data_IF_488537769610
#
_entry.id   IF_488537769610
#
_cell.length_a   1.000
_cell.length_b   1.000
_cell.length_c   1.000
_cell.angle_alpha   90.00
_cell.angle_beta   90.00
_cell.angle_gamma   90.00
#
_symmetry.space_group_name_H-M   'P 1'
#
loop_
_entity.id
_entity.type
_entity.pdbx_description
1 polymer ?
#
# COMPACT_ATOMS: atom_id res chain seq x y z
N UNK A 1 -5.98 0.70 -16.70
CA UNK A 1 -5.24 -0.52 -16.36
C UNK A 1 -4.26 -1.75 -16.24
N UNK A 2 -3.86 -2.62 -15.77
CA UNK A 2 -2.81 -3.61 -16.58
C UNK A 2 -3.92 -4.59 -17.22
N UNK A 3 -3.61 -5.10 -18.07
CA UNK A 3 -4.14 -6.13 -19.40
C UNK A 3 -3.51 -7.67 -19.21
N UNK A 4 -2.25 -7.10 -18.80
CA UNK A 4 -1.01 -8.42 -18.88
C UNK A 4 -1.01 -8.79 -17.45
N UNK A 5 -0.41 -9.90 -17.27
CA UNK A 5 0.40 -10.25 -15.93
C UNK A 5 1.71 -9.78 -15.49
N UNK A 6 1.83 -9.19 -17.06
CA UNK A 6 3.27 -8.34 -16.99
C UNK A 6 3.34 -6.72 -16.22
N UNK A 7 2.16 -6.07 -16.98
CA UNK A 7 1.66 -5.03 -16.68
C UNK A 7 1.06 -5.06 -15.01
N UNK A 8 0.40 -6.04 -14.33
CA UNK A 8 0.22 -6.27 -13.10
C UNK A 8 1.34 -6.19 -12.40
N UNK A 9 2.23 -6.87 -12.16
CA UNK A 9 3.16 -7.08 -11.48
C UNK A 9 4.14 -5.61 -11.27
N UNK A 10 4.21 -4.81 -12.77
CA UNK A 10 4.76 -3.42 -12.65
C UNK A 10 3.79 -2.73 -11.98
N UNK A 11 2.84 -2.98 -12.06
CA UNK A 11 1.63 -1.39 -11.71
C UNK A 11 1.70 -2.12 -10.10
N UNK A 12 2.19 -3.56 -9.85
CA UNK A 12 1.70 -3.52 -8.49
C UNK A 12 3.09 -3.18 -7.30
N UNK A 13 4.47 -3.40 -8.37
CA UNK A 13 5.68 -2.91 -7.53
C UNK A 13 5.65 -1.36 -8.09
N UNK A 14 5.02 -0.41 -8.66
CA UNK A 14 4.88 0.95 -8.43
C UNK A 14 3.73 1.33 -7.29
N UNK A 15 2.73 0.51 -7.27
CA UNK A 15 2.13 0.66 -6.31
C UNK A 15 2.56 0.78 -4.73
N UNK A 16 3.13 -0.48 -5.10
CA UNK A 16 3.47 -1.22 -3.36
C UNK A 16 4.87 -0.28 -2.98
N UNK A 17 6.25 0.46 -3.49
CA UNK A 17 6.81 1.49 -3.59
C UNK A 17 6.58 2.66 -3.50
N UNK A 18 5.00 3.45 -3.96
CA UNK A 18 4.49 4.14 -3.23
C UNK A 18 4.36 4.35 -1.84
N UNK A 19 3.36 3.17 -1.54
CA UNK A 19 2.50 2.96 -0.19
C UNK A 19 3.68 2.37 0.50
N UNK A 20 5.03 1.85 0.79
CA UNK A 20 5.60 1.82 1.54
C UNK A 20 6.47 2.88 1.73
N UNK A 21 7.06 3.47 0.71
CA UNK A 21 7.64 5.02 0.93
C UNK A 21 6.93 6.03 1.78
N UNK A 22 5.46 5.68 1.55
CA UNK A 22 3.94 6.72 2.44
C UNK A 22 4.19 6.26 3.61
N UNK A 23 4.30 4.90 4.55
CA UNK A 23 3.33 4.70 5.21
C UNK A 23 4.96 4.76 6.31
N UNK A 24 6.46 4.36 5.46
CA UNK A 24 7.23 4.77 6.35
C UNK A 24 7.73 5.73 6.72
N UNK A 25 7.70 6.51 6.28
CA UNK A 25 7.69 8.09 6.03
C UNK A 25 6.48 8.59 6.99
N UNK A 26 5.23 8.10 6.95
CA UNK A 26 4.29 8.52 7.80
C UNK A 26 4.23 7.86 9.48
N UNK A 27 4.94 7.10 9.25
CA UNK A 27 5.01 5.83 10.99
C UNK A 27 6.28 7.02 11.61
N UNK A 28 7.15 6.77 10.50
CA UNK A 28 8.94 7.86 10.97
C UNK A 28 8.13 9.18 11.65
N UNK A 29 7.46 10.07 11.00
CA UNK A 29 6.75 10.98 10.72
C UNK A 29 6.21 11.09 12.49
N UNK A 30 5.62 10.32 12.77
CA UNK A 30 4.70 10.20 13.80
C UNK A 30 5.41 9.55 14.94
N UNK A 31 6.68 8.57 15.04
CA UNK A 31 7.51 8.44 15.84
C UNK A 31 8.71 9.28 16.39
N UNK A 32 8.86 10.37 15.68
CA UNK A 32 10.13 10.89 15.71
C UNK A 32 10.21 12.43 15.52
N UNK A 33 8.89 13.03 15.16
CA UNK A 33 8.53 14.23 14.95
C UNK A 33 8.88 14.76 14.04
N UNK A 34 8.68 15.97 13.35
CA UNK A 34 8.77 16.56 12.49
C UNK A 34 10.33 17.57 12.56
N UNK A 35 10.99 17.74 13.79
CA UNK A 35 12.38 18.36 13.72
C UNK A 35 13.48 16.87 13.48
N UNK A 36 12.85 15.52 13.99
CA UNK A 36 13.73 14.03 14.20
C UNK A 36 14.32 13.69 13.00
N UNK A 37 15.35 12.98 12.66
CA UNK A 37 15.47 12.34 11.47
C UNK A 37 14.37 11.25 10.54
N UNK A 38 13.35 11.91 10.47
CA UNK A 38 12.15 10.91 10.32
C UNK A 38 12.52 10.26 8.47
N UNK A 39 12.91 11.24 7.95
CA UNK A 39 13.39 10.50 6.39
C UNK A 39 14.04 9.54 6.58
N UNK A 40 15.45 9.95 6.93
CA UNK A 40 16.21 8.98 7.02
C UNK A 40 16.01 7.51 7.92
N UNK A 41 15.28 7.74 8.94
CA UNK A 41 14.65 6.37 9.12
C UNK A 41 13.59 6.04 8.57
N UNK A 42 12.53 6.22 7.79
CA UNK A 42 11.81 6.40 6.59
C UNK A 42 12.69 5.30 5.71
N UNK A 43 13.89 5.83 5.19
CA UNK A 43 14.25 5.10 4.36
C UNK A 43 15.24 3.77 4.67
N UNK A 44 15.82 3.86 5.80
CA UNK A 44 16.48 2.62 6.43
C UNK A 44 15.09 1.22 6.37
N UNK A 45 14.31 1.52 6.81
CA UNK A 45 12.86 0.98 6.83
C UNK A 45 12.39 0.57 5.58
N UNK A 46 12.38 1.17 4.97
CA UNK A 46 11.69 1.08 3.03
C UNK A 46 12.34 0.29 2.80
N UNK A 47 13.29 -0.65 2.61
CA UNK A 47 13.81 -1.59 1.80
C UNK A 47 13.27 -2.99 2.68
N UNK A 48 13.61 -3.12 3.90
CA UNK A 48 12.88 -4.42 4.20
C UNK A 48 11.18 -4.48 4.44
N UNK A 49 10.55 -3.45 4.09
CA UNK A 49 9.45 -3.82 4.36
C UNK A 49 8.77 -3.57 2.67
N UNK A 50 9.73 -3.15 1.82
CA UNK A 50 9.27 -3.42 0.15
C UNK A 50 9.12 -4.39 -0.02
N UNK A 51 10.30 -5.56 0.22
CA UNK A 51 10.39 -6.61 -0.15
C UNK A 51 9.57 -7.71 0.26
N UNK A 52 8.85 -7.29 1.04
CA UNK A 52 8.20 -8.11 2.16
C UNK A 52 6.44 -7.49 1.34
N UNK A 53 6.46 -6.46 1.15
CA UNK A 53 4.84 -5.79 0.76
C UNK A 53 4.76 -6.19 -0.92
N UNK A 54 5.75 -6.24 -1.66
CA UNK A 54 5.30 -6.93 -3.04
C UNK A 54 4.82 -8.07 -3.23
N UNK A 55 5.35 -8.95 -2.56
CA UNK A 55 5.24 -10.62 -2.75
C UNK A 55 3.33 -10.64 -2.36
N UNK A 56 2.96 -10.12 -0.95
CA UNK A 56 2.19 -9.65 0.16
C UNK A 56 0.77 -9.28 -1.03
N UNK A 57 1.50 -7.98 -1.56
CA UNK A 57 0.46 -6.97 -2.05
C UNK A 57 -0.19 -7.92 -3.46
N UNK A 58 0.99 -8.69 -4.36
CA UNK A 58 0.22 -9.08 -5.41
C UNK A 58 -0.31 -10.45 -5.17
N UNK A 59 0.32 -11.62 -4.26
CA UNK A 59 -0.48 -12.84 -4.36
C UNK A 59 -1.79 -13.11 -2.88
N UNK A 60 -1.99 -11.60 -2.41
CA UNK A 60 -3.24 -11.82 -1.35
C UNK A 60 -3.66 -10.49 -1.25
N UNK A 61 -3.18 -9.43 -1.01
CA UNK A 61 -3.69 -7.74 -1.18
C UNK A 61 -4.37 -7.65 -2.17
N UNK A 62 -3.72 -7.72 -3.67
CA UNK A 62 -4.69 -7.48 -4.80
C UNK A 62 -5.96 -8.09 -5.04
N UNK A 63 -5.37 -9.58 -4.79
CA UNK A 63 -6.70 -10.50 -5.02
C UNK A 63 -7.69 -10.52 -4.48
N UNK A 64 -7.90 -10.09 -3.27
CA UNK A 64 -8.61 -10.46 -2.24
C UNK A 64 -9.39 -8.80 -2.03
N UNK A 65 -8.44 -7.74 -2.18
CA UNK A 65 -9.25 -6.22 -2.95
C UNK A 65 -10.00 -6.44 -4.12
N UNK A 66 -9.65 -7.19 -5.17
CA UNK A 66 -10.37 -6.93 -6.45
C UNK A 66 -11.38 -7.55 -6.03
N UNK A 67 -11.64 -8.72 -5.38
CA UNK A 67 -12.60 -9.59 -4.99
C UNK A 67 -13.92 -8.67 -4.48
N UNK A 68 -13.63 -7.89 -3.06
CA UNK A 68 -13.95 -7.37 -2.86
C UNK A 68 -14.63 -5.80 -3.44
N UNK A 69 -13.93 -5.27 -4.38
CA UNK A 69 -13.92 -4.31 -4.96
C UNK A 69 -15.49 -4.71 -6.15
N UNK A 70 -15.39 -5.66 -6.67
CA UNK A 70 -16.23 -6.55 -8.11
C UNK A 70 -17.34 -6.81 -7.24
N UNK A 71 -17.27 -7.66 -5.67
CA UNK A 71 -18.74 -7.74 -4.98
C UNK A 71 -19.26 -6.37 -4.30
N UNK A 72 -18.77 -5.51 -4.14
CA UNK A 72 -19.55 -4.76 -3.73
C UNK A 72 -19.99 -3.24 -4.38
N UNK A 73 -19.24 -3.31 -5.90
CA UNK A 73 -19.62 -2.37 -6.73
C UNK A 73 -19.19 -3.01 -8.24
N UNK A 74 -20.20 -4.26 -8.26
CA UNK A 74 -20.33 -4.86 -9.43
C UNK A 74 -20.36 -4.22 -11.15
N UNK A 75 -21.41 -3.11 -11.25
CA UNK A 75 -21.68 -1.93 -11.90
C UNK A 75 -21.38 -0.75 -12.62
N UNK A 76 -20.38 -0.69 -11.60
CA UNK A 76 -19.76 0.87 -11.51
C UNK A 76 -18.08 0.91 -12.37
N UNK A 77 -17.57 0.42 -13.19
CA UNK A 77 -16.26 0.47 -13.83
C UNK A 77 -15.67 1.78 -13.14
N UNK A 78 -16.20 2.81 -13.09
CA UNK A 78 -15.50 4.29 -12.79
C UNK A 78 -14.92 4.45 -11.45
N UNK A 79 -16.14 3.43 -10.32
CA UNK A 79 -16.22 3.41 -9.17
C UNK A 79 -14.60 2.34 -8.78
N UNK A 80 -14.61 1.40 -9.27
CA UNK A 80 -13.48 0.14 -9.52
C UNK A 80 -12.01 0.69 -9.07
N UNK A 81 -11.59 1.84 -9.49
CA UNK A 81 -9.88 2.32 -8.59
C UNK A 81 -10.49 3.04 -7.51
N UNK A 82 -11.63 3.14 -7.00
CA UNK A 82 -11.53 4.19 -5.89
C UNK A 82 -12.19 2.58 -4.69
N UNK A 83 -13.06 1.55 -5.04
CA UNK A 83 -13.13 0.65 -4.05
C UNK A 83 -11.65 -0.63 -3.97
N UNK A 84 -10.79 -0.20 -4.80
CA UNK A 84 -9.65 -0.64 -4.66
C UNK A 84 -8.94 0.28 -3.84
N UNK A 85 -8.81 1.00 -3.81
CA UNK A 85 -8.25 2.19 -3.16
C UNK A 85 -8.68 2.32 -1.68
N UNK A 86 -9.74 2.24 -1.25
CA UNK A 86 -10.73 1.43 -0.03
C UNK A 86 -9.95 -0.19 0.66
N UNK A 87 -10.36 -1.10 -0.38
CA UNK A 87 -10.49 -2.46 0.07
C UNK A 87 -8.79 -2.76 0.36
N UNK A 88 -7.42 -2.05 0.14
CA UNK A 88 -6.23 -2.48 -0.75
C UNK A 88 -6.14 -1.88 0.55
N UNK A 89 -5.89 -0.98 1.45
CA UNK A 89 -5.19 -0.95 2.33
C UNK A 89 -6.18 -0.79 3.67
N UNK A 90 -7.26 -1.16 3.64
CA UNK A 90 -7.92 -2.42 4.38
C UNK A 90 -7.26 -3.80 4.80
N UNK A 91 -6.74 -4.44 3.73
CA UNK A 91 -6.26 -5.39 4.14
C UNK A 91 -4.70 -5.43 4.12
N UNK A 92 -3.92 -4.78 3.64
CA UNK A 92 -2.64 -4.46 3.43
C UNK A 92 -1.95 -4.05 4.56
N UNK A 93 -2.67 -3.03 5.43
CA UNK A 93 -2.34 -2.34 6.76
C UNK A 93 -2.39 -2.97 8.19
N UNK A 94 -3.52 -3.98 8.25
CA UNK A 94 -3.40 -4.75 9.31
C UNK A 94 -2.35 -6.04 9.09
N UNK A 95 -2.68 -6.62 7.55
CA UNK A 95 -1.42 -7.30 7.52
C UNK A 95 -0.05 -7.21 7.50
N UNK A 96 0.06 -6.62 6.88
CA UNK A 96 1.74 -5.35 7.23
C UNK A 96 2.05 -5.31 8.18
N UNK A 97 1.61 -4.45 8.88
CA UNK A 97 1.37 -4.16 10.38
C UNK A 97 1.32 -5.38 11.25
N UNK A 98 0.80 -6.24 11.09
CA UNK A 98 1.31 -7.81 11.85
C UNK A 98 2.23 -8.70 11.56
N UNK A 99 2.30 -8.63 10.19
CA UNK A 99 3.90 -9.15 9.59
C UNK A 99 5.17 -8.73 10.51
N UNK A 100 5.14 -7.33 10.23
CA UNK A 100 6.12 -6.15 10.98
C UNK A 100 6.53 -6.07 12.66
N UNK A 101 5.37 -6.65 13.00
CA UNK A 101 5.38 -6.75 14.32
C UNK A 101 5.64 -7.84 14.88
N UNK A 102 5.37 -8.87 14.31
CA UNK A 102 5.69 -10.48 14.58
C UNK A 102 7.36 -10.45 14.33
N UNK A 103 7.51 -10.16 12.81
CA UNK A 103 8.66 -10.58 12.35
C UNK A 103 9.83 -9.89 12.59
N UNK A 104 10.12 -8.52 13.21
CA UNK A 104 11.15 -7.50 13.62
C UNK A 104 10.98 -6.95 14.83
N UNK A 105 9.54 -7.10 15.53
CA UNK A 105 9.41 -6.62 16.80
C UNK A 105 9.22 -7.69 18.06
N UNK A 106 8.80 -9.03 17.48
CA UNK A 106 8.33 -9.51 18.15
C UNK A 106 7.56 -9.64 19.16
N UNK A 107 6.17 -8.69 19.34
CA UNK A 107 4.79 -7.98 19.68
C UNK A 107 4.07 -9.05 19.24
N UNK A 108 3.61 -9.52 20.64
CA UNK A 108 2.39 -10.34 20.09
C UNK A 108 0.86 -9.82 20.67
N UNK A 109 1.02 -8.44 21.58
CA UNK A 109 0.14 -8.15 22.00
C UNK A 109 -0.95 -7.24 21.28
N UNK A 110 -1.93 -7.55 21.73
CA UNK A 110 -3.62 -7.23 20.91
C UNK A 110 -3.58 -5.04 21.38
N UNK A 111 -3.26 -5.23 22.60
CA UNK A 111 -3.20 -3.57 23.43
C UNK A 111 -1.87 -2.88 22.46
N UNK A 112 -1.26 -3.37 21.55
CA UNK A 112 -0.31 -2.51 20.85
C UNK A 112 -0.49 -2.24 19.71
N UNK A 113 -1.12 -3.99 19.06
CA UNK A 113 -1.53 -4.24 17.39
C UNK A 113 -2.56 -3.27 17.21
N UNK A 114 -3.95 -3.38 18.36
CA UNK A 114 -5.23 -2.60 17.75
C UNK A 114 -5.42 -1.40 17.74
N UNK A 115 -4.77 -0.48 18.35
CA UNK A 115 -4.50 1.38 17.76
C UNK A 115 -3.25 0.90 16.38
N UNK A 116 -2.45 0.09 16.38
CA UNK A 116 -1.87 0.85 15.30
C UNK A 116 -2.35 0.03 14.07
N UNK A 117 -3.52 -0.76 14.01
CA UNK A 117 -4.22 -1.50 12.98
C UNK A 117 -5.47 0.01 12.43
N UNK A 118 -5.91 0.44 13.34
CA UNK A 118 -6.81 1.77 13.11
C UNK A 118 -5.96 2.59 12.73
N UNK A 119 -4.98 3.04 13.31
CA UNK A 119 -4.04 4.73 12.77
C UNK A 119 -3.58 4.14 11.34
N UNK A 120 -2.93 3.03 11.09
CA UNK A 120 -2.19 2.85 9.77
C UNK A 120 -3.05 2.42 8.67
N UNK A 121 -4.09 2.09 9.44
CA UNK A 121 -5.12 1.68 7.95
C UNK A 121 -5.99 3.34 7.29
N UNK A 122 -6.19 3.90 8.44
CA UNK A 122 -6.54 5.68 8.11
C UNK A 122 -5.74 6.24 7.44
N UNK A 123 -3.85 6.01 7.83
CA UNK A 123 -3.30 6.58 6.89
C UNK A 123 -2.41 6.02 5.64
N UNK A 124 -3.06 4.59 5.90
CA UNK A 124 -2.50 4.27 4.42
C UNK A 124 -4.02 4.47 3.35
N UNK A 125 -4.98 4.50 4.23
CA UNK A 125 -6.22 5.07 2.77
C UNK A 125 -6.09 6.74 2.41
N UNK A 126 -5.41 7.15 3.51
CA UNK A 126 -5.82 8.62 2.91
C UNK A 126 -4.05 9.10 1.74
N UNK A 127 -2.99 8.12 1.74
CA UNK A 127 -2.08 8.03 1.41
C UNK A 127 -2.42 7.26 -0.08
N UNK A 128 -3.12 6.49 -0.12
CA UNK A 128 -3.36 5.71 -1.57
C UNK A 128 -4.65 6.39 -2.17
N UNK A 129 -5.14 6.99 -1.65
CA UNK A 129 -6.10 8.05 -2.07
C UNK A 129 -5.76 9.15 -2.82
N UNK A 130 -5.37 9.77 -2.49
CA UNK A 130 -4.83 11.28 -2.53
C UNK A 130 -3.60 11.57 -3.23
N UNK A 131 -2.41 10.46 -2.76
CA UNK A 131 -1.38 10.29 -3.34
C UNK A 131 -0.76 9.31 -3.80
N UNK A 132 -0.81 8.40 -3.71
CA UNK A 132 -0.07 7.08 -4.15
C UNK A 132 -0.78 6.93 -5.32
N UNK A 133 -2.10 6.48 -5.43
CA UNK A 133 -2.99 5.93 -6.15
C UNK A 133 -2.97 7.03 -7.52
N UNK A 134 -3.44 8.23 -7.25
CA UNK A 134 -3.31 9.13 -8.63
C UNK A 134 -2.27 9.44 -9.34
N UNK A 135 -1.04 9.22 -8.70
CA UNK A 135 0.34 9.27 -9.15
C UNK A 135 0.68 7.96 -9.69
N UNK A 136 0.80 7.39 -9.13
CA UNK A 136 0.85 5.55 -9.65
C UNK A 136 0.32 5.45 -11.15
N UNK A 137 -0.95 5.63 -11.11
CA UNK A 137 -1.97 5.63 -12.43
C UNK A 137 -1.71 6.61 -13.43
N UNK A 138 -1.02 7.14 -12.91
CA UNK A 138 -0.54 8.57 -14.17
C UNK A 138 0.49 7.94 -14.47
N UNK A 139 1.68 7.62 -13.87
CA UNK A 139 2.65 7.80 -14.29
C UNK A 139 2.58 5.97 -15.37
N UNK A 140 1.88 4.96 -14.21
CA UNK A 140 1.37 3.89 -15.59
C UNK A 140 1.07 3.99 -17.06
N UNK A 141 0.21 5.06 -17.00
CA UNK A 141 -0.63 5.64 -17.94
C UNK A 141 0.55 5.64 -19.47
N UNK A 142 1.24 6.75 -18.57
CA UNK A 142 2.84 7.28 -19.75
C UNK A 142 3.31 5.96 -19.77
N UNK A 143 3.87 5.39 -18.85
CA UNK A 143 5.30 4.26 -19.00
C UNK A 143 4.29 3.24 -20.19
N UNK A 144 2.56 3.08 -20.27
CA UNK A 144 1.86 2.23 -21.62
C UNK A 144 1.45 2.51 -22.71
N UNK A 145 1.68 4.45 -22.65
CA UNK A 145 1.47 5.10 -23.37
C UNK A 145 3.00 5.26 -24.48
N UNK A 146 4.21 4.89 -23.85
CA UNK A 146 5.58 4.64 -24.32
C UNK A 146 6.10 3.52 -24.67
N UNK A 147 4.84 2.53 -24.97
CA UNK A 147 5.21 0.78 -24.94
C UNK A 147 4.40 0.72 -26.65
N UNK A 148 3.99 1.34 -26.80
CA UNK A 148 2.67 1.66 -27.94
C UNK A 148 3.41 2.22 -29.35
N UNK A 149 4.45 3.02 -28.51
CA UNK A 149 5.01 3.73 -30.05
C UNK A 149 6.57 3.18 -30.55
#
# INVERSE_FOLDING_TARGET
MPETRKEAVIFTCMMAFGMVLGMASYNSLLHLGWQGPWFSAALQNFFHEYFLAVPVAYFIGSPIAMRLTIRFWPWKERLFPIGMGIFTPCIMAPLMTTLIHVLFFHVYSWSVLGPAFLRNIAGAMGIQLFLVGPVVRHCFGLWKFRKLK
#
